data_IF_033951315348
#
_entry.id   IF_033951315348
#
_cell.length_a   1.000
_cell.length_b   1.000
_cell.length_c   1.000
_cell.angle_alpha   90.00
_cell.angle_beta   90.00
_cell.angle_gamma   90.00
#
_symmetry.space_group_name_H-M   'P 1'
#
loop_
_entity.id
_entity.type
_entity.pdbx_description
1 polymer ?
#
# COMPACT_ATOMS: atom_id res chain seq x y z
N UNK A 1 22.22 -20.59 13.65
CA UNK A 1 22.46 -20.53 12.62
C UNK A 1 21.03 -21.54 11.89
N UNK A 2 20.16 -20.69 11.20
CA UNK A 2 19.10 -21.44 10.66
C UNK A 2 19.42 -22.29 9.33
N UNK A 3 19.15 -23.12 9.42
CA UNK A 3 19.32 -24.03 8.22
C UNK A 3 18.76 -23.94 7.10
N UNK A 4 19.18 -23.81 5.50
CA UNK A 4 18.53 -23.78 4.45
C UNK A 4 17.47 -24.89 4.55
N UNK A 5 16.64 -24.48 4.61
CA UNK A 5 15.35 -24.65 4.28
C UNK A 5 15.19 -24.95 2.53
N UNK A 6 15.28 -26.09 2.02
CA UNK A 6 14.71 -26.29 0.75
C UNK A 6 13.52 -26.57 0.39
N UNK A 7 12.95 -25.08 -0.77
CA UNK A 7 11.72 -25.00 -0.60
C UNK A 7 11.56 -25.60 -2.18
N UNK A 8 10.54 -26.60 -2.32
CA UNK A 8 10.39 -27.02 -3.31
C UNK A 8 9.99 -25.74 -3.93
N UNK A 9 10.62 -25.63 -5.46
CA UNK A 9 10.32 -24.38 -6.38
C UNK A 9 8.74 -25.16 -7.12
N UNK A 10 7.68 -24.77 -6.09
CA UNK A 10 6.60 -24.89 -6.66
C UNK A 10 6.11 -23.69 -7.84
N UNK A 11 6.95 -23.50 -8.63
CA UNK A 11 6.49 -22.72 -10.07
C UNK A 11 7.14 -23.36 -10.93
N UNK A 12 6.20 -23.91 -11.91
CA UNK A 12 6.23 -24.81 -12.65
C UNK A 12 5.15 -24.04 -13.79
N UNK A 13 5.19 -22.76 -14.48
CA UNK A 13 5.30 -22.16 -15.36
C UNK A 13 4.63 -20.91 -15.26
N UNK A 14 4.10 -20.07 -14.02
CA UNK A 14 3.89 -18.66 -13.79
C UNK A 14 4.68 -18.37 -12.64
N UNK A 15 5.09 -16.73 -12.97
CA UNK A 15 5.75 -15.90 -12.49
C UNK A 15 5.30 -15.20 -11.61
N UNK A 16 5.73 -14.81 -10.35
CA UNK A 16 5.00 -13.97 -9.18
C UNK A 16 5.07 -12.62 -10.01
N UNK A 17 6.41 -11.76 -10.36
CA UNK A 17 6.43 -10.59 -10.59
C UNK A 17 7.09 -10.79 -12.14
N UNK A 18 6.17 -11.32 -12.49
CA UNK A 18 7.10 -11.29 -14.89
C UNK A 18 6.75 -9.67 -15.57
N UNK A 19 6.07 -8.98 -14.95
CA UNK A 19 5.85 -7.59 -15.92
C UNK A 19 7.11 -6.69 -14.87
N UNK A 20 7.18 -7.01 -13.40
CA UNK A 20 7.80 -5.72 -13.06
C UNK A 20 9.15 -6.27 -12.85
N UNK A 21 9.58 -7.62 -13.23
CA UNK A 21 10.99 -7.73 -12.91
C UNK A 21 11.34 -7.50 -14.81
N UNK A 22 10.56 -7.81 -15.56
CA UNK A 22 10.72 -6.90 -17.02
C UNK A 22 11.34 -5.38 -17.49
N UNK A 23 10.66 -4.84 -16.22
CA UNK A 23 10.86 -3.40 -15.92
C UNK A 23 12.22 -2.98 -15.29
N UNK A 24 12.28 -3.60 -14.10
CA UNK A 24 13.44 -4.01 -13.04
C UNK A 24 14.63 -4.06 -13.85
N UNK A 25 14.48 -4.92 -15.35
CA UNK A 25 16.07 -5.45 -15.69
C UNK A 25 16.12 -4.25 -17.03
N UNK A 26 15.00 -3.79 -17.59
CA UNK A 26 15.10 -2.80 -18.42
C UNK A 26 15.70 -1.49 -17.72
N UNK A 27 15.22 -1.28 -16.62
CA UNK A 27 15.68 0.03 -15.81
C UNK A 27 16.94 -0.23 -15.33
N UNK A 28 18.01 -1.36 -15.17
CA UNK A 28 19.32 -1.55 -15.35
C UNK A 28 20.19 -1.64 -16.38
N UNK A 29 19.60 -1.90 -17.38
CA UNK A 29 20.40 -1.79 -18.46
C UNK A 29 20.54 -2.84 -19.67
N UNK A 30 19.60 -3.86 -19.05
CA UNK A 30 19.17 -5.11 -19.72
C UNK A 30 18.78 -4.96 -21.26
N UNK A 31 18.83 -5.25 -22.63
CA UNK A 31 18.98 -4.79 -23.72
C UNK A 31 17.57 -4.33 -24.12
N UNK A 32 17.36 -2.92 -24.80
CA UNK A 32 16.12 -2.42 -25.00
C UNK A 32 16.26 -2.73 -26.31
N UNK A 33 14.77 -2.90 -27.14
CA UNK A 33 14.73 -3.45 -28.50
C UNK A 33 15.85 -2.96 -29.63
N UNK A 34 16.55 -3.78 -29.96
CA UNK A 34 17.70 -3.83 -30.92
C UNK A 34 17.19 -4.81 -31.87
N UNK A 35 17.77 -4.35 -32.97
CA UNK A 35 17.49 -5.07 -34.89
C UNK A 35 18.78 -6.64 -34.34
N UNK A 36 19.47 -6.12 -33.52
CA UNK A 36 20.19 -7.19 -33.61
C UNK A 36 19.89 -8.57 -32.56
N UNK A 37 19.46 -8.18 -31.66
CA UNK A 37 19.29 -8.74 -30.34
C UNK A 37 17.26 -9.25 -29.64
N UNK A 38 17.42 -10.64 -29.34
CA UNK A 38 16.20 -10.58 -28.84
C UNK A 38 15.24 -9.36 -28.14
N UNK A 39 14.21 -8.88 -28.55
CA UNK A 39 13.77 -7.91 -27.99
C UNK A 39 12.97 -7.88 -26.64
N UNK A 40 13.32 -9.44 -25.80
CA UNK A 40 13.01 -9.72 -24.35
C UNK A 40 13.46 -10.37 -23.45
N UNK A 41 14.21 -9.63 -22.17
CA UNK A 41 15.27 -10.64 -21.27
C UNK A 41 14.42 -12.39 -21.89
N UNK A 42 15.81 -12.99 -21.40
CA UNK A 42 15.28 -14.47 -21.70
C UNK A 42 14.64 -14.90 -20.41
N UNK A 43 13.33 -16.10 -21.05
CA UNK A 43 12.52 -16.45 -19.77
C UNK A 43 12.97 -17.14 -18.38
N UNK A 44 14.55 -17.81 -18.84
CA UNK A 44 15.57 -18.40 -17.83
C UNK A 44 15.75 -17.25 -16.46
N UNK A 45 16.23 -16.27 -17.51
CA UNK A 45 16.69 -15.09 -16.36
C UNK A 45 15.65 -14.51 -15.45
N UNK A 46 14.51 -14.28 -16.41
CA UNK A 46 13.03 -13.86 -15.49
C UNK A 46 12.57 -14.94 -14.56
N UNK A 47 12.38 -16.30 -15.00
CA UNK A 47 12.45 -17.42 -14.09
C UNK A 47 13.35 -17.53 -12.58
N UNK A 48 14.29 -17.33 -13.00
CA UNK A 48 16.00 -17.26 -11.89
C UNK A 48 15.80 -16.40 -10.97
N UNK A 49 15.21 -15.40 -11.77
CA UNK A 49 14.90 -14.05 -10.54
C UNK A 49 13.42 -13.96 -9.87
N UNK A 50 12.74 -13.98 -10.61
CA UNK A 50 11.73 -14.29 -9.72
C UNK A 50 11.18 -15.49 -8.54
N UNK A 51 12.64 -16.67 -8.70
CA UNK A 51 12.77 -17.16 -7.42
C UNK A 51 13.40 -16.71 -6.39
N UNK A 52 14.53 -15.96 -6.75
CA UNK A 52 15.48 -15.52 -6.09
C UNK A 52 14.84 -14.36 -4.85
N UNK A 53 13.81 -13.67 -6.22
CA UNK A 53 13.07 -12.51 -5.16
C UNK A 53 12.09 -13.20 -4.29
N UNK A 54 11.55 -13.80 -4.76
CA UNK A 54 10.41 -14.68 -3.85
C UNK A 54 11.27 -15.57 -2.56
N UNK A 55 12.20 -16.01 -2.65
CA UNK A 55 12.93 -16.42 -1.58
C UNK A 55 13.25 -15.42 -0.33
N UNK A 56 13.91 -14.28 -1.41
CA UNK A 56 14.67 -12.94 -0.15
C UNK A 56 13.01 -12.59 0.22
N UNK A 57 12.12 -12.42 -0.44
CA UNK A 57 11.30 -11.90 0.48
C UNK A 57 10.11 -12.92 1.68
N UNK A 58 10.36 -13.91 1.45
CA UNK A 58 9.92 -15.19 2.82
C UNK A 58 11.01 -15.57 3.54
N UNK A 59 12.11 -15.15 3.59
CA UNK A 59 13.55 -15.34 4.41
C UNK A 59 13.32 -13.90 5.05
N UNK A 60 13.17 -12.72 4.62
CA UNK A 60 13.22 -11.65 5.20
C UNK A 60 11.79 -11.82 6.25
N UNK A 61 10.69 -12.02 5.53
CA UNK A 61 9.72 -12.36 6.86
C UNK A 61 10.13 -13.26 7.43
N UNK A 62 10.65 -14.45 7.61
CA UNK A 62 10.45 -15.38 8.50
C UNK A 62 11.79 -14.36 9.55
N UNK A 63 12.69 -14.30 9.24
CA UNK A 63 13.83 -13.37 10.00
C UNK A 63 13.20 -11.76 11.05
N UNK A 64 11.99 -11.33 10.04
CA UNK A 64 10.95 -10.40 10.69
C UNK A 64 10.59 -11.10 12.17
N UNK A 65 9.83 -12.16 11.71
CA UNK A 65 8.72 -13.08 12.59
C UNK A 65 9.80 -13.49 13.58
N UNK A 66 10.67 -14.18 13.78
CA UNK A 66 11.77 -14.30 15.00
C UNK A 66 12.00 -13.40 15.56
N UNK A 67 12.26 -11.72 14.81
CA UNK A 67 12.59 -10.91 15.97
C UNK A 67 10.87 -10.78 16.91
N UNK A 68 9.97 -10.92 16.07
CA UNK A 68 8.68 -10.54 16.37
C UNK A 68 8.85 -11.53 17.95
N UNK A 69 8.85 -12.87 17.49
CA UNK A 69 8.58 -13.80 18.46
C UNK A 69 9.55 -14.08 19.66
N UNK A 70 10.72 -12.90 19.52
CA UNK A 70 11.73 -12.98 20.76
C UNK A 70 11.17 -11.89 21.99
N UNK A 71 10.25 -10.61 21.15
CA UNK A 71 8.99 -9.68 21.60
C UNK A 71 8.26 -10.88 22.36
N UNK A 72 8.08 -11.91 22.43
CA UNK A 72 6.96 -12.45 22.93
C UNK A 72 5.77 -12.14 22.13
N UNK A 73 5.27 -11.60 21.11
CA UNK A 73 4.63 -10.91 19.65
C UNK A 73 4.21 -11.98 18.56
N UNK A 74 3.09 -12.11 18.48
CA UNK A 74 2.63 -13.23 17.35
C UNK A 74 2.35 -12.02 16.44
N UNK A 75 1.71 -10.37 16.06
CA UNK A 75 1.88 -9.76 14.89
C UNK A 75 3.25 -9.10 14.97
N UNK A 76 3.51 -9.20 13.84
CA UNK A 76 4.72 -8.66 13.04
C UNK A 76 4.69 -7.14 13.09
N UNK A 77 5.44 -6.21 13.31
CA UNK A 77 5.85 -4.73 13.43
C UNK A 77 6.71 -4.37 12.44
N UNK A 78 6.51 -3.23 11.75
CA UNK A 78 7.55 -2.77 11.04
C UNK A 78 9.22 -2.86 11.84
N UNK A 79 9.27 -2.59 12.98
CA UNK A 79 10.12 -2.26 13.80
C UNK A 79 11.47 -3.13 13.45
N UNK A 80 10.13 -4.68 13.56
CA UNK A 80 10.97 -6.24 13.35
C UNK A 80 11.50 -6.43 12.19
N UNK A 81 11.30 -5.82 11.17
CA UNK A 81 12.28 -5.74 9.92
C UNK A 81 12.91 -4.65 9.50
N UNK A 82 13.15 -3.87 10.57
CA UNK A 82 14.09 -2.85 11.18
C UNK A 82 15.35 -3.52 11.72
N UNK A 83 14.86 -4.22 12.26
CA UNK A 83 15.96 -5.00 13.19
C UNK A 83 16.60 -6.14 12.54
N UNK A 84 15.24 -7.04 11.55
CA UNK A 84 16.09 -8.10 10.19
C UNK A 84 17.15 -7.87 9.82
N UNK A 85 16.86 -6.34 8.89
CA UNK A 85 18.21 -5.89 8.33
C UNK A 85 19.05 -5.15 9.20
N UNK A 86 19.33 -5.50 10.02
CA UNK A 86 20.48 -4.43 10.91
C UNK A 86 21.90 -4.77 10.53
N UNK A 87 22.10 -5.91 9.70
CA UNK A 87 23.42 -6.27 9.39
C UNK A 87 23.95 -5.82 7.94
N UNK A 88 22.89 -5.23 7.27
CA UNK A 88 22.67 -4.57 6.53
C UNK A 88 22.91 -2.81 6.05
N UNK A 89 23.63 -2.51 5.87
CA UNK A 89 23.39 -0.92 6.21
C UNK A 89 22.86 -0.30 4.79
N UNK A 90 23.18 -0.98 3.66
CA UNK A 90 21.90 -0.11 2.76
C UNK A 90 21.10 -0.46 2.33
N UNK A 91 20.24 -1.54 2.80
CA UNK A 91 18.29 -2.30 2.60
C UNK A 91 18.14 -1.19 4.01
N UNK A 92 18.87 -1.33 4.74
CA UNK A 92 18.59 -0.71 6.49
C UNK A 92 18.01 1.08 6.18
N UNK A 93 19.00 1.43 5.47
CA UNK A 93 19.31 3.00 4.95
C UNK A 93 18.03 3.58 3.96
N UNK A 94 17.90 1.99 2.85
CA UNK A 94 17.09 2.78 1.98
C UNK A 94 15.49 2.34 2.68
N UNK A 95 15.03 1.35 3.81
CA UNK A 95 14.16 1.37 4.13
C UNK A 95 13.90 2.58 4.85
N UNK A 96 14.35 2.85 5.63
CA UNK A 96 14.67 4.43 6.40
C UNK A 96 14.04 5.43 5.61
N UNK A 97 14.83 5.64 4.69
CA UNK A 97 14.28 6.75 3.25
C UNK A 97 12.90 6.44 2.94
N UNK A 98 12.45 5.51 2.98
CA UNK A 98 11.12 5.27 2.10
C UNK A 98 10.24 5.70 3.09
N UNK A 99 10.29 5.55 4.48
CA UNK A 99 10.08 5.63 5.66
C UNK A 99 9.46 7.59 5.71
N UNK A 100 10.67 7.79 5.67
CA UNK A 100 10.31 9.51 5.54
C UNK A 100 9.75 10.32 4.54
N UNK A 101 10.55 9.34 2.88
CA UNK A 101 9.85 10.12 2.47
C UNK A 101 8.21 9.82 2.12
N UNK A 102 7.56 8.63 2.92
CA UNK A 102 6.26 8.53 3.18
C UNK A 102 5.56 9.60 3.86
N UNK A 103 5.93 9.86 5.36
CA UNK A 103 5.58 11.06 6.16
C UNK A 103 5.26 11.95 5.24
N UNK A 104 6.40 12.73 5.00
CA UNK A 104 6.79 13.82 4.06
C UNK A 104 5.68 13.91 2.76
N UNK A 105 5.10 12.74 2.62
CA UNK A 105 3.84 13.27 1.58
C UNK A 105 2.84 12.80 2.19
N UNK A 106 2.65 12.32 3.46
CA UNK A 106 1.40 12.51 3.65
C UNK A 106 1.50 13.85 4.96
N UNK A 107 2.24 14.42 5.07
CA UNK A 107 2.37 16.20 5.71
C UNK A 107 2.04 17.06 4.33
N UNK A 108 2.33 16.60 3.20
CA UNK A 108 2.18 17.45 2.16
C UNK A 108 0.47 17.27 1.68
N UNK A 109 0.21 16.23 1.71
CA UNK A 109 -1.14 16.08 1.24
C UNK A 109 -2.12 16.61 2.54
N UNK A 110 -1.68 16.46 3.51
CA UNK A 110 -2.53 17.22 5.01
C UNK A 110 -2.63 18.51 5.16
N UNK A 111 -1.04 19.15 4.39
CA UNK A 111 -1.33 20.74 4.07
C UNK A 111 -2.16 21.53 2.64
N UNK A 112 -2.14 20.41 2.20
CA UNK A 112 -3.28 20.77 0.80
C UNK A 112 -4.56 20.72 1.45
N UNK A 113 -4.99 19.77 1.91
CA UNK A 113 -6.21 19.70 2.27
C UNK A 113 -7.08 20.72 3.10
N UNK A 114 -6.39 21.21 3.91
CA UNK A 114 -6.34 22.61 4.96
C UNK A 114 -6.32 23.83 4.37
N UNK A 115 -5.66 23.85 3.35
CA UNK A 115 -5.88 25.17 2.33
C UNK A 115 -7.29 24.87 1.25
N UNK A 116 -7.73 24.28 0.85
CA UNK A 116 -8.81 24.35 -0.03
C UNK A 116 -9.99 24.24 0.50
N UNK A 117 -10.45 23.85 2.01
CA UNK A 117 -11.09 24.56 2.96
C UNK A 117 -11.33 25.39 3.00
N UNK A 118 -10.24 26.64 2.57
CA UNK A 118 -10.16 27.92 3.12
C UNK A 118 -10.82 29.08 1.69
N UNK A 119 -10.80 28.37 0.37
CA UNK A 119 -11.02 28.51 -0.61
C UNK A 119 -12.43 28.69 -1.22
N UNK A 120 -13.38 28.02 -0.81
CA UNK A 120 -14.87 27.59 -0.72
C UNK A 120 -15.44 29.04 -0.86
N UNK A 121 -14.91 30.64 -1.04
CA UNK A 121 -16.01 31.54 -1.14
C UNK A 121 -16.85 31.54 -2.40
N UNK A 122 -17.82 32.42 -2.54
CA UNK A 122 -18.81 31.75 -3.19
C UNK A 122 -18.87 31.80 -4.39
N UNK A 123 -18.45 31.18 -5.35
CA UNK A 123 -18.68 31.39 -6.61
C UNK A 123 -19.96 30.51 -7.49
N UNK A 124 -20.91 30.16 -6.35
CA UNK A 124 -22.32 29.50 -7.35
C UNK A 124 -23.23 30.11 -7.38
N UNK A 125 -23.09 31.02 -7.16
CA UNK A 125 -24.13 32.01 -6.80
C UNK A 125 -24.65 32.19 -8.63
N UNK A 126 -23.61 32.82 -9.51
CA UNK A 126 -23.64 33.83 -10.31
C UNK A 126 -24.51 32.69 -11.36
N UNK A 127 -23.85 31.24 -11.39
CA UNK A 127 -24.56 30.28 -12.19
C UNK A 127 -26.01 29.95 -12.01
N UNK A 128 -26.60 29.95 -11.22
CA UNK A 128 -28.19 29.63 -10.74
C UNK A 128 -29.00 30.86 -11.74
N UNK A 129 -28.71 32.09 -11.39
CA UNK A 129 -29.34 33.13 -11.92
C UNK A 129 -29.85 33.31 -13.71
N UNK A 130 -28.79 32.76 -14.34
CA UNK A 130 -28.61 32.44 -15.56
C UNK A 130 -29.88 31.24 -15.93
N UNK A 131 -29.49 30.34 -15.41
CA UNK A 131 -30.48 29.39 -16.18
C UNK A 131 -32.13 29.53 -16.00
N UNK A 132 -32.46 30.60 -14.57
CA UNK A 132 -34.00 30.39 -14.54
C UNK A 132 -35.00 31.41 -15.16
N UNK A 133 -34.20 31.76 -16.69
CA UNK A 133 -34.64 32.41 -17.48
C UNK A 133 -35.43 32.07 -19.04
N UNK A 134 -34.48 30.31 -18.97
CA UNK A 134 -35.50 29.74 -20.68
C UNK A 134 -35.94 28.40 -20.58
N UNK A 135 -36.83 28.14 -19.32
CA UNK A 135 -38.04 26.57 -19.59
C UNK A 135 -39.02 26.99 -18.68
N UNK A 136 -39.73 27.57 -19.49
CA UNK A 136 -41.40 28.01 -19.36
C UNK A 136 -42.10 26.78 -20.36
N UNK A 137 -43.28 26.25 -19.76
CA UNK A 137 -44.01 24.54 -20.84
C UNK A 137 -43.22 23.18 -19.60
N UNK A 138 -44.02 22.94 -18.65
CA UNK A 138 -44.05 21.54 -18.64
C UNK A 138 -45.39 20.69 -18.86
N UNK A 139 -46.34 19.16 -18.81
CA UNK A 139 -46.11 18.51 -18.10
C UNK A 139 -46.63 16.97 -18.66
N UNK A 140 -46.30 16.59 -17.64
CA UNK A 140 -47.16 15.21 -17.07
C UNK A 140 -46.28 13.44 -17.06
N UNK A 141 -46.15 12.95 -16.62
CA UNK A 141 -46.73 11.59 -15.61
C UNK A 141 -46.07 11.37 -14.78
N UNK A 142 -46.99 10.40 -13.63
CA UNK A 142 -46.58 10.36 -12.53
C UNK A 142 -46.57 8.58 -12.57
N UNK A 143 -45.04 8.41 -11.37
CA UNK A 143 -45.42 7.73 -10.47
C UNK A 143 -44.09 7.34 -9.78
N UNK A 144 -44.67 7.27 -8.38
CA UNK A 144 -43.51 7.37 -7.16
C UNK A 144 -43.49 6.21 -6.07
N UNK A 145 -42.37 5.92 -5.74
CA UNK A 145 -42.67 5.16 -4.73
C UNK A 145 -41.01 5.41 -3.54
N UNK A 146 -41.40 6.42 -2.80
CA UNK A 146 -40.08 6.64 -0.86
C UNK A 146 -39.45 5.72 -1.27
N UNK A 147 -38.27 5.59 -0.69
CA UNK A 147 -37.29 4.64 0.34
C UNK A 147 -36.27 5.57 0.57
N UNK A 148 -36.27 5.98 2.34
CA UNK A 148 -35.16 6.82 3.00
C UNK A 148 -33.82 6.18 2.85
N UNK A 149 -32.72 6.99 3.33
CA UNK A 149 -31.15 6.32 3.00
C UNK A 149 -30.61 5.70 4.74
N UNK A 150 -30.00 4.78 4.24
CA UNK A 150 -28.63 4.33 4.96
C UNK A 150 -27.79 5.56 5.01
N UNK A 151 -27.65 6.07 6.23
CA UNK A 151 -26.62 5.43 7.45
C UNK A 151 -24.93 4.63 6.99
N UNK A 152 -23.91 5.21 6.90
CA UNK A 152 -23.63 5.76 8.46
C UNK A 152 -22.38 4.85 8.85
N UNK A 153 -21.23 4.39 8.33
CA UNK A 153 -20.71 3.53 8.76
C UNK A 153 -19.24 4.17 9.31
N UNK A 154 -19.91 4.31 10.69
CA UNK A 154 -18.77 4.53 11.80
C UNK A 154 -17.68 3.40 12.13
N UNK A 155 -16.25 3.87 11.60
CA UNK A 155 -15.44 3.44 12.15
C UNK A 155 -15.38 3.59 13.37
N UNK A 156 -15.66 2.08 13.96
CA UNK A 156 -14.93 1.80 15.32
C UNK A 156 -13.00 1.97 15.76
N UNK A 157 -12.61 2.83 16.26
CA UNK A 157 -11.76 3.06 16.96
C UNK A 157 -11.77 1.47 18.20
N UNK A 158 -10.43 0.67 18.54
CA UNK A 158 -10.88 0.08 18.98
C UNK A 158 -9.26 -0.38 19.81
N UNK A 159 -8.95 0.87 20.41
CA UNK A 159 -7.66 0.82 21.16
C UNK A 159 -8.31 0.69 22.93
N UNK A 160 -7.95 -0.70 23.58
CA UNK A 160 -7.36 -0.69 24.88
C UNK A 160 -6.54 -1.66 25.02
N UNK A 161 -5.77 -1.17 25.88
CA UNK A 161 -5.68 -1.73 27.36
C UNK A 161 -4.35 -1.46 28.08
N UNK A 162 -4.47 0.05 28.62
CA UNK A 162 -3.34 0.50 29.84
C UNK A 162 -3.99 -0.08 31.21
N UNK A 163 -3.30 -1.36 31.66
CA UNK A 163 -3.93 -1.74 33.06
C UNK A 163 -4.29 -0.79 34.42
N UNK A 164 -5.06 -1.50 35.20
CA UNK A 164 -5.19 -0.70 36.62
C UNK A 164 -5.18 -1.94 37.84
N UNK A 165 -4.26 -1.78 38.70
CA UNK A 165 -4.81 -2.66 39.93
C UNK A 165 -5.63 -2.74 40.57
N UNK A 166 -5.77 -3.70 41.08
CA UNK A 166 -6.16 -4.15 42.96
C UNK A 166 -7.96 -3.10 42.91
N UNK A 167 -8.67 -4.17 43.81
CA UNK A 167 -9.23 -3.96 45.11
C UNK A 167 -9.22 -5.17 45.97
N UNK A 168 -9.38 -5.18 47.12
CA UNK A 168 -9.77 -5.78 48.32
C UNK A 168 -11.27 -5.69 48.62
N UNK A 169 -12.09 -7.02 49.15
CA UNK A 169 -13.15 -6.76 50.23
C UNK A 169 -14.21 -7.47 49.49
N UNK A 170 -14.83 -8.62 49.84
CA UNK A 170 -15.61 -8.34 51.46
C UNK A 170 -15.40 -9.68 52.13
#
# INVERSE_FOLDING_TARGET
>A
MAEPRVRLTRHHGQLNFGTELRLLLHAYGDPSPHHSFPQEPLPETLRCLDEIVTDFIIETCHSAAQCASYARRQKIKVDDFRFALRKDPVKLGRVQELFRLERELKEARRAFDQNDDRVGGPGKKDLAELADSVADEDPSKKKGKKKAPKRGLDIVDEETSAGKKKKLSK
#
